data_IF_809615639862
#
_entry.id   IF_809615639862
#
_cell.length_a   1.000
_cell.length_b   1.000
_cell.length_c   1.000
_cell.angle_alpha   90.00
_cell.angle_beta   90.00
_cell.angle_gamma   90.00
#
_symmetry.space_group_name_H-M   'P 1'
#
loop_
_entity.id
_entity.type
_entity.pdbx_description
1 polymer ?
#
# COMPACT_ATOMS: atom_id res chain seq x y z
N UNK A 1 23.27 -53.27 -20.94
CA UNK A 1 22.27 -53.32 -21.31
C UNK A 1 21.28 -53.87 -20.80
N UNK A 2 19.81 -53.70 -20.35
CA UNK A 2 19.14 -52.03 -21.53
C UNK A 2 19.10 -51.12 -20.01
N UNK A 3 19.35 -49.87 -20.12
CA UNK A 3 18.47 -48.59 -21.35
C UNK A 3 17.22 -48.61 -21.90
N UNK A 4 16.56 -47.57 -20.95
CA UNK A 4 15.12 -47.02 -21.86
C UNK A 4 15.28 -45.73 -21.69
N UNK A 5 15.24 -45.01 -22.48
CA UNK A 5 14.90 -42.84 -22.80
C UNK A 5 13.61 -42.84 -22.58
N UNK A 6 13.53 -41.59 -22.08
CA UNK A 6 13.28 -40.54 -22.78
C UNK A 6 13.37 -39.31 -22.53
N UNK A 7 13.51 -38.76 -23.58
CA UNK A 7 13.53 -37.35 -23.71
C UNK A 7 12.43 -36.79 -23.62
N UNK A 8 12.63 -35.69 -23.70
CA UNK A 8 11.29 -34.51 -24.01
C UNK A 8 11.72 -33.31 -24.04
N UNK A 9 12.31 -32.58 -25.31
CA UNK A 9 12.65 -31.32 -25.34
C UNK A 9 11.07 -30.76 -25.42
N UNK A 10 10.97 -29.25 -24.91
CA UNK A 10 10.19 -28.63 -26.03
C UNK A 10 11.05 -27.08 -25.26
N UNK A 11 12.00 -26.16 -26.85
CA UNK A 11 11.83 -24.77 -27.02
C UNK A 11 11.04 -24.14 -27.27
N UNK A 12 10.48 -22.98 -26.98
CA UNK A 12 10.18 -22.31 -27.58
C UNK A 12 9.25 -21.39 -26.19
N UNK A 13 8.91 -19.84 -26.78
CA UNK A 13 10.11 -18.81 -27.39
C UNK A 13 9.43 -17.63 -26.76
N UNK A 14 10.42 -17.02 -26.22
CA UNK A 14 10.19 -14.88 -26.32
C UNK A 14 8.35 -14.49 -26.53
N UNK A 15 7.77 -14.14 -25.23
CA UNK A 15 6.92 -13.08 -24.69
C UNK A 15 7.52 -12.12 -23.94
N UNK A 16 8.29 -11.02 -24.20
CA UNK A 16 8.62 -9.89 -23.16
C UNK A 16 8.66 -8.83 -24.50
N UNK A 17 6.87 -8.19 -24.16
CA UNK A 17 6.72 -7.26 -24.53
C UNK A 17 5.72 -6.67 -23.93
N UNK A 18 4.75 -5.82 -23.23
CA UNK A 18 3.87 -5.24 -22.91
C UNK A 18 3.23 -5.52 -21.37
N UNK A 19 4.24 -4.70 -20.24
CA UNK A 19 4.14 -4.73 -18.80
C UNK A 19 3.95 -2.70 -18.93
N UNK A 20 2.05 -2.78 -19.23
CA UNK A 20 1.57 -1.53 -19.01
C UNK A 20 1.11 -1.45 -17.59
N UNK A 21 1.34 -0.60 -16.73
CA UNK A 21 0.55 -0.53 -15.66
C UNK A 21 -0.87 -0.21 -16.07
N UNK A 22 -1.61 -0.85 -15.59
CA UNK A 22 -3.46 -1.04 -15.06
C UNK A 22 -3.66 -1.66 -15.41
N UNK A 23 -4.03 -2.32 -13.90
CA UNK A 23 -5.65 -2.97 -13.80
C UNK A 23 -5.10 -4.07 -12.31
N UNK A 24 -5.99 -3.66 -11.04
CA UNK A 24 -6.29 -4.07 -9.86
C UNK A 24 -8.05 -2.82 -9.94
N UNK A 25 -8.95 -3.33 -10.60
CA UNK A 25 -10.52 -3.25 -10.50
C UNK A 25 -11.23 -4.25 -10.73
N UNK A 26 -12.44 -5.27 -10.11
CA UNK A 26 -13.44 -5.28 -10.23
C UNK A 26 -13.67 -6.40 -10.72
N UNK A 27 -13.92 -7.54 -9.78
CA UNK A 27 -15.76 -8.16 -10.65
C UNK A 27 -16.47 -8.45 -9.64
N UNK A 28 -17.24 -7.95 -9.92
CA UNK A 28 -18.75 -8.73 -9.27
C UNK A 28 -19.85 -8.65 -10.12
N UNK A 29 -20.68 -9.75 -10.43
CA UNK A 29 -21.81 -10.15 -10.28
C UNK A 29 -21.70 -11.06 -11.87
N UNK A 30 -22.25 -12.27 -11.78
CA UNK A 30 -22.85 -13.02 -13.14
C UNK A 30 -24.08 -13.81 -12.79
N UNK A 31 -25.33 -12.40 -13.69
CA UNK A 31 -26.56 -13.29 -13.40
C UNK A 31 -26.99 -13.16 -14.93
N UNK A 32 -27.13 -14.19 -15.31
CA UNK A 32 -27.70 -15.18 -16.45
C UNK A 32 -28.86 -14.30 -17.24
N UNK A 33 -28.80 -14.30 -18.52
CA UNK A 33 -29.43 -13.89 -19.69
C UNK A 33 -30.78 -15.03 -19.62
N UNK A 34 -31.65 -14.56 -20.29
CA UNK A 34 -32.45 -15.39 -20.99
C UNK A 34 -33.51 -14.18 -21.66
N UNK A 35 -33.49 -14.58 -22.95
CA UNK A 35 -34.15 -13.86 -23.78
C UNK A 35 -35.56 -14.56 -24.44
N UNK A 36 -36.40 -13.57 -24.67
CA UNK A 36 -37.73 -13.43 -25.79
C UNK A 36 -38.11 -12.57 -26.04
N UNK A 37 -38.66 -12.68 -27.91
CA UNK A 37 -39.16 -11.75 -28.46
C UNK A 37 -40.22 -11.02 -28.47
N UNK A 38 -40.94 -10.13 -28.90
CA UNK A 38 -41.80 -9.59 -30.21
C UNK A 38 -41.90 -8.20 -30.19
N UNK A 39 -41.90 -7.98 -31.79
CA UNK A 39 -42.26 -6.60 -32.66
C UNK A 39 -43.43 -6.76 -33.23
N UNK A 40 -44.31 -5.24 -33.91
CA UNK A 40 -44.30 -4.88 -34.49
C UNK A 40 -44.41 -3.59 -34.76
N UNK A 41 -43.83 -3.68 -35.93
CA UNK A 41 -43.29 -2.31 -37.05
C UNK A 41 -44.56 -1.13 -37.19
N UNK A 42 -44.21 0.21 -36.99
CA UNK A 42 -45.16 1.28 -38.27
C UNK A 42 -44.16 2.35 -38.35
N UNK A 43 -44.37 2.41 -40.34
CA UNK A 43 -43.80 3.61 -40.84
C UNK A 43 -43.79 4.93 -40.63
N UNK A 44 -42.59 5.34 -40.64
CA UNK A 44 -43.16 6.56 -41.98
C UNK A 44 -41.94 7.55 -41.90
N UNK A 45 -41.68 8.21 -42.43
CA UNK A 45 -40.65 9.47 -43.49
C UNK A 45 -39.13 10.30 -42.40
N UNK A 46 -38.40 10.35 -43.30
CA UNK A 46 -37.09 11.37 -43.31
C UNK A 46 -37.76 12.49 -44.32
N UNK A 47 -36.40 13.49 -44.20
CA UNK A 47 -35.06 13.98 -43.64
C UNK A 47 -35.12 15.47 -43.06
N UNK A 48 -34.67 15.56 -41.93
CA UNK A 48 -33.86 16.71 -41.88
C UNK A 48 -32.91 16.53 -41.50
N UNK A 49 -31.33 17.35 -42.67
CA UNK A 49 -30.10 17.25 -41.83
C UNK A 49 -29.88 18.29 -41.07
N UNK A 50 -28.91 17.42 -39.92
CA UNK A 50 -28.28 18.47 -39.27
C UNK A 50 -26.97 18.13 -39.36
N UNK A 51 -26.30 18.79 -39.42
CA UNK A 51 -24.62 19.33 -39.36
C UNK A 51 -24.24 18.26 -38.57
N UNK A 52 -22.95 17.50 -38.80
CA UNK A 52 -21.99 16.88 -37.91
C UNK A 52 -21.47 18.07 -36.82
N UNK A 53 -22.01 18.37 -36.31
CA UNK A 53 -21.13 19.25 -34.72
C UNK A 53 -20.48 18.51 -34.04
N UNK A 54 -19.03 18.67 -34.51
CA UNK A 54 -17.60 17.70 -33.97
C UNK A 54 -17.41 19.11 -33.02
N UNK A 55 -18.27 19.00 -31.88
CA UNK A 55 -17.37 19.99 -30.67
C UNK A 55 -17.76 19.23 -29.64
N UNK A 56 -17.16 19.14 -28.05
CA UNK A 56 -17.95 18.60 -27.05
C UNK A 56 -17.50 17.75 -26.83
N UNK A 57 -16.66 16.70 -27.20
CA UNK A 57 -16.14 15.84 -26.92
C UNK A 57 -15.32 16.25 -25.78
N UNK A 58 -15.78 16.80 -24.65
CA UNK A 58 -14.77 16.43 -23.16
C UNK A 58 -14.13 15.57 -23.12
N UNK A 59 -12.67 15.70 -23.46
CA UNK A 59 -11.80 14.54 -23.06
C UNK A 59 -12.05 14.49 -21.28
N UNK A 60 -12.14 13.64 -21.13
CA UNK A 60 -12.21 13.24 -19.74
C UNK A 60 -10.64 12.78 -19.56
N UNK A 61 -10.36 13.55 -18.69
CA UNK A 61 -8.72 13.81 -18.16
C UNK A 61 -8.36 12.34 -18.13
N UNK A 62 -7.22 12.00 -18.60
CA UNK A 62 -6.65 10.59 -18.22
C UNK A 62 -7.15 10.01 -16.64
N UNK A 63 -6.80 8.88 -16.62
CA UNK A 63 -6.78 7.93 -15.23
C UNK A 63 -5.56 8.60 -14.39
N UNK A 64 -5.69 9.59 -13.05
CA UNK A 64 -4.64 9.91 -12.07
C UNK A 64 -3.68 8.95 -11.93
N UNK A 65 -2.57 9.29 -11.98
CA UNK A 65 -1.59 8.50 -11.96
C UNK A 65 -1.30 8.27 -10.06
N UNK A 66 -1.61 7.11 -9.82
CA UNK A 66 -0.64 6.98 -7.96
C UNK A 66 0.50 7.16 -7.97
N UNK A 67 0.65 8.08 -7.15
CA UNK A 67 2.07 9.08 -6.99
C UNK A 67 2.92 8.33 -5.55
N UNK A 68 3.66 7.77 -5.54
CA UNK A 68 4.16 7.25 -3.88
C UNK A 68 5.33 8.34 -4.07
N UNK A 69 5.35 9.00 -3.16
CA UNK A 69 6.19 10.34 -2.83
C UNK A 69 5.54 10.85 -1.45
N UNK A 70 6.64 10.96 -0.19
CA UNK A 70 8.08 11.18 -0.13
C UNK A 70 8.16 9.48 -0.30
N UNK A 71 9.58 8.69 -0.08
CA UNK A 71 9.95 7.42 0.07
C UNK A 71 11.01 7.28 0.52
N UNK A 72 11.10 6.32 1.77
CA UNK A 72 12.14 5.53 2.41
C UNK A 72 12.02 4.40 2.05
N UNK A 73 13.10 3.82 1.51
CA UNK A 73 13.68 2.59 1.41
C UNK A 73 15.32 2.25 2.39
N UNK A 74 14.72 0.99 3.10
CA UNK A 74 16.26 0.14 3.36
C UNK A 74 16.32 -1.49 3.06
N UNK A 75 17.18 -1.58 2.69
CA UNK A 75 17.22 -3.37 2.65
C UNK A 75 18.06 -3.42 0.91
N UNK A 76 17.45 -4.28 0.05
CA UNK A 76 18.15 -5.21 -0.77
C UNK A 76 19.19 -5.65 0.09
N UNK A 77 19.19 -6.54 1.58
CA UNK A 77 20.05 -7.11 2.02
C UNK A 77 20.25 -8.64 1.32
N UNK A 78 21.38 -9.28 1.68
CA UNK A 78 21.26 -10.34 1.35
C UNK A 78 20.60 -11.43 2.45
N UNK A 79 20.66 -11.64 3.59
CA UNK A 79 19.52 -11.79 4.46
C UNK A 79 17.92 -10.85 4.31
N UNK A 80 16.77 -12.25 4.83
CA UNK A 80 15.34 -11.39 5.15
C UNK A 80 15.58 -10.81 6.11
N UNK A 81 14.39 -9.50 6.24
CA UNK A 81 13.94 -9.27 7.87
C UNK A 81 13.24 -10.65 8.26
N UNK A 82 13.03 -10.93 9.98
CA UNK A 82 12.32 -11.70 10.64
C UNK A 82 11.75 -10.63 11.93
N UNK A 83 11.55 -10.06 11.94
CA UNK A 83 11.27 -8.77 12.98
C UNK A 83 10.89 -7.50 12.65
N UNK A 84 10.03 -7.03 12.65
CA UNK A 84 10.02 -5.20 12.36
C UNK A 84 9.08 -4.89 13.55
N UNK A 85 9.26 -4.08 14.82
CA UNK A 85 8.55 -2.69 15.08
C UNK A 85 8.67 -1.68 15.02
N UNK A 86 7.78 -0.80 14.94
CA UNK A 86 7.75 0.86 14.62
C UNK A 86 6.80 1.34 15.33
N UNK A 87 6.62 2.50 15.97
CA UNK A 87 5.20 3.30 16.47
C UNK A 87 5.01 4.87 15.28
N UNK A 88 4.03 4.24 15.02
CA UNK A 88 3.34 5.48 14.11
C UNK A 88 2.58 6.44 14.09
N UNK A 89 3.28 7.51 14.15
CA UNK A 89 2.22 8.76 14.44
C UNK A 89 1.84 9.72 12.77
N UNK A 90 0.53 9.72 12.48
CA UNK A 90 0.38 10.13 11.28
C UNK A 90 0.14 11.60 10.81
N UNK A 91 -0.41 12.08 12.03
CA UNK A 91 -0.75 14.01 12.10
C UNK A 91 -1.78 14.15 10.92
N UNK A 92 -2.17 15.11 11.26
CA UNK A 92 -3.58 15.45 10.40
C UNK A 92 -3.58 15.17 8.81
N UNK A 93 -4.76 14.65 8.20
CA UNK A 93 -5.30 14.32 7.29
C UNK A 93 -5.14 15.99 6.36
N UNK A 94 -4.94 15.44 5.19
CA UNK A 94 -5.17 16.82 4.06
C UNK A 94 -6.70 17.86 4.39
N UNK A 95 -7.32 18.40 4.48
CA UNK A 95 -8.58 19.33 4.81
C UNK A 95 -9.20 19.12 3.29
N UNK A 96 -8.45 18.99 2.54
CA UNK A 96 -9.35 18.50 1.29
C UNK A 96 -9.09 17.62 0.29
N UNK A 97 -9.32 16.18 1.03
CA UNK A 97 -9.04 15.26 0.42
C UNK A 97 -9.81 14.97 -0.95
N UNK A 98 -10.28 14.78 -2.05
CA UNK A 98 -11.55 14.70 -3.31
C UNK A 98 -12.00 14.00 -2.90
N UNK A 99 -13.06 13.95 -3.40
CA UNK A 99 -14.47 12.97 -3.16
C UNK A 99 -14.23 11.44 -3.77
N UNK A 100 -13.26 11.30 -4.71
CA UNK A 100 -12.65 9.82 -5.15
C UNK A 100 -11.17 9.75 -4.86
N UNK A 101 -10.32 10.99 -3.92
CA UNK A 101 -9.46 10.80 -3.44
C UNK A 101 -9.05 9.72 -2.29
N UNK A 102 -7.55 9.66 -2.38
CA UNK A 102 -7.23 8.39 -1.59
C UNK A 102 -5.70 8.61 -1.16
N UNK A 103 -5.49 8.91 -0.18
CA UNK A 103 -3.69 9.13 0.42
C UNK A 103 -3.56 8.27 1.32
N UNK A 104 -2.14 7.25 1.24
CA UNK A 104 -2.31 6.41 1.95
C UNK A 104 -0.32 6.35 3.04
N UNK A 105 -1.02 6.13 3.78
CA UNK A 105 1.09 6.21 4.79
C UNK A 105 1.37 5.15 5.14
N UNK A 106 2.03 4.14 4.37
CA UNK A 106 2.63 2.66 4.19
C UNK A 106 3.44 2.69 4.84
N UNK A 107 3.77 1.78 5.67
CA UNK A 107 4.83 0.74 6.74
C UNK A 107 5.01 -0.19 6.20
N UNK A 108 5.35 -0.87 4.92
CA UNK A 108 5.97 -2.49 4.66
C UNK A 108 7.16 -2.71 4.33
N UNK A 109 7.05 -4.77 4.43
CA UNK A 109 8.08 -5.22 3.70
C UNK A 109 7.85 -5.91 2.96
N UNK A 110 9.02 -5.87 1.81
CA UNK A 110 8.52 -6.56 0.25
C UNK A 110 9.86 -7.45 -0.18
N UNK A 111 9.68 -8.31 -0.64
CA UNK A 111 10.66 -9.58 -1.38
C UNK A 111 11.83 -8.92 -1.93
N UNK A 112 11.44 -8.06 -3.00
CA UNK A 112 12.35 -7.00 -4.13
C UNK A 112 12.37 -6.13 -4.09
N UNK A 113 12.31 -5.03 -5.15
CA UNK A 113 12.17 -3.95 -5.99
C UNK A 113 10.96 -3.55 -6.14
N UNK A 114 10.45 -4.86 -6.38
CA UNK A 114 8.65 -4.22 -6.59
C UNK A 114 8.01 -5.62 -6.01
N UNK A 115 6.47 -5.54 -5.78
CA UNK A 115 5.69 -6.58 -5.23
C UNK A 115 5.29 -7.49 -5.95
N UNK A 116 5.67 -7.23 -7.93
CA UNK A 116 5.58 -8.11 -8.89
C UNK A 116 6.42 -10.04 -8.53
N UNK A 117 7.24 -9.76 -7.42
CA UNK A 117 8.29 -10.55 -7.44
C UNK A 117 8.10 -11.64 -6.22
N UNK A 118 7.44 -10.94 -4.72
CA UNK A 118 7.34 -11.63 -3.58
C UNK A 118 5.76 -11.16 -2.93
N UNK A 119 5.91 -11.30 -2.03
CA UNK A 119 5.00 -10.85 -0.84
C UNK A 119 5.49 -9.16 -0.68
N UNK A 120 4.29 -8.23 -0.51
CA UNK A 120 4.25 -7.17 0.51
C UNK A 120 3.42 -7.22 1.38
N UNK A 121 3.90 -6.92 2.96
CA UNK A 121 3.36 -7.29 3.91
C UNK A 121 3.26 -5.86 4.78
N UNK A 122 1.94 -5.40 4.64
CA UNK A 122 2.30 -4.04 4.93
C UNK A 122 0.92 -3.78 6.44
N UNK A 123 1.14 -2.67 6.78
CA UNK A 123 -0.05 -1.70 7.77
C UNK A 123 0.05 -0.30 7.09
N UNK A 124 -1.76 -0.03 6.44
CA UNK A 124 -1.75 1.44 5.62
C UNK A 124 -2.44 1.92 6.61
N UNK A 125 -2.19 3.15 6.81
CA UNK A 125 -3.22 4.31 7.16
C UNK A 125 -3.68 5.31 6.07
N UNK A 126 -4.99 5.11 5.73
CA UNK A 126 -5.57 5.60 4.55
C UNK A 126 -6.62 6.72 5.04
N UNK A 127 -6.43 7.53 4.22
CA UNK A 127 -7.14 8.85 4.56
C UNK A 127 -7.80 8.88 2.56
N UNK A 128 -9.41 9.43 2.96
CA UNK A 128 -10.25 9.21 1.72
C UNK A 128 -11.14 10.24 1.37
N UNK A 129 -11.88 10.52 0.69
CA UNK A 129 -13.31 11.63 0.72
C UNK A 129 -14.00 11.40 1.22
N UNK A 130 -14.84 12.29 2.47
CA UNK A 130 -16.31 11.86 3.67
C UNK A 130 -16.70 10.90 3.56
N UNK A 131 -17.23 10.24 1.94
CA UNK A 131 -17.79 9.30 2.05
C UNK A 131 -17.65 8.17 2.08
N UNK A 132 -16.48 8.37 1.58
CA UNK A 132 -15.62 6.90 1.48
C UNK A 132 -14.80 6.61 2.43
N UNK A 133 -14.06 7.63 3.67
CA UNK A 133 -13.89 7.21 4.99
C UNK A 133 -15.14 6.65 5.90
N UNK A 134 -15.80 7.43 5.46
CA UNK A 134 -17.08 7.07 6.40
C UNK A 134 -17.09 5.41 6.76
N UNK A 135 -17.56 5.06 5.00
CA UNK A 135 -18.03 3.79 4.59
C UNK A 135 -16.71 2.35 4.93
N UNK A 136 -15.56 2.57 4.83
CA UNK A 136 -13.99 2.13 4.85
C UNK A 136 -14.07 1.90 6.35
N UNK A 137 -14.13 2.70 7.44
CA UNK A 137 -13.83 2.20 8.93
C UNK A 137 -14.85 3.24 9.92
N UNK A 138 -15.90 3.89 9.46
CA UNK A 138 -16.37 5.03 9.88
C UNK A 138 -15.72 6.05 10.51
N UNK A 139 -14.92 6.38 9.79
CA UNK A 139 -14.11 7.78 10.56
C UNK A 139 -14.79 9.27 9.88
N UNK A 140 -14.60 10.28 10.83
CA UNK A 140 -15.08 11.60 10.54
C UNK A 140 -13.84 12.11 9.63
N UNK A 141 -14.00 13.27 8.87
CA UNK A 141 -13.06 14.42 8.38
C UNK A 141 -12.02 14.57 9.37
N UNK A 142 -10.43 14.66 9.41
CA UNK A 142 -9.60 14.96 10.25
C UNK A 142 -9.16 13.80 10.99
N UNK A 143 -10.16 12.60 10.80
CA UNK A 143 -9.38 11.02 11.34
C UNK A 143 -8.89 10.29 10.04
N UNK A 144 -8.19 9.22 10.28
CA UNK A 144 -7.98 7.99 9.68
C UNK A 144 -8.38 6.69 9.57
N UNK A 145 -8.19 5.72 8.62
CA UNK A 145 -8.69 4.09 8.68
C UNK A 145 -6.86 3.81 8.40
N UNK A 146 -7.37 2.56 9.83
CA UNK A 146 -6.15 1.87 9.42
C UNK A 146 -6.40 0.74 9.17
N UNK A 147 -5.55 -0.52 8.29
CA UNK A 147 -5.83 -1.85 7.98
C UNK A 147 -4.55 -2.17 7.46
N UNK A 148 -4.04 -3.91 7.72
CA UNK A 148 -3.17 -4.68 7.67
C UNK A 148 -3.55 -5.29 6.18
N UNK A 149 -2.48 -5.27 5.49
CA UNK A 149 -2.31 -6.03 3.94
C UNK A 149 -1.57 -7.08 3.39
N UNK A 150 -1.65 -8.32 2.65
CA UNK A 150 -0.57 -9.03 2.59
C UNK A 150 -1.01 -8.98 0.73
N UNK A 151 -0.12 -8.77 0.29
CA UNK A 151 -0.09 -8.90 -1.07
C UNK A 151 0.94 -9.90 -1.60
N UNK A 152 0.37 -10.89 -2.66
CA UNK A 152 1.18 -11.92 -3.01
C UNK A 152 1.33 -11.96 -4.59
N UNK A 153 2.62 -11.29 -4.83
CA UNK A 153 3.11 -11.27 -6.00
C UNK A 153 2.29 -9.59 -6.65
N UNK A 154 1.97 -9.84 -8.20
CA UNK A 154 1.51 -8.33 -8.13
C UNK A 154 -0.16 -8.33 -8.18
N UNK A 155 -0.91 -9.19 -7.64
CA UNK A 155 -2.31 -9.57 -7.82
C UNK A 155 -2.97 -10.07 -6.49
N UNK A 156 -2.93 -11.22 -5.64
CA UNK A 156 -3.50 -11.34 -4.70
C UNK A 156 -3.12 -10.81 -3.09
N UNK A 157 -4.16 -9.87 -3.40
CA UNK A 157 -4.64 -8.56 -2.39
C UNK A 157 -5.53 -9.50 -1.22
N UNK A 158 -4.81 -9.75 -0.23
CA UNK A 158 -5.46 -9.88 0.94
C UNK A 158 -5.21 -8.85 2.19
N UNK A 159 -6.39 -7.99 2.46
CA UNK A 159 -6.53 -7.10 3.85
C UNK A 159 -7.35 -7.96 4.54
N UNK A 160 -6.78 -7.95 5.69
CA UNK A 160 -7.85 -7.63 7.34
C UNK A 160 -9.09 -7.20 7.24
N UNK A 161 -9.93 -8.19 7.60
CA UNK A 161 -11.16 -7.82 7.27
C UNK A 161 -11.78 -6.89 8.43
N UNK A 162 -10.91 -6.35 9.26
CA UNK A 162 -10.68 -5.50 10.81
C UNK A 162 -10.21 -4.72 9.49
N UNK A 163 -10.77 -3.21 10.36
CA UNK A 163 -10.12 -1.81 10.41
C UNK A 163 -10.72 -0.89 11.74
N UNK A 164 -9.70 0.64 12.15
CA UNK A 164 -10.19 0.59 12.93
C UNK A 164 -9.81 2.29 12.48
N UNK A 165 -10.18 3.56 13.80
CA UNK A 165 -10.49 5.02 13.35
C UNK A 165 -9.09 4.79 14.15
N UNK A 166 -8.35 5.89 13.81
CA UNK A 166 -6.78 6.43 14.23
C UNK A 166 -6.82 7.97 13.77
N UNK A 167 -7.03 8.50 15.32
CA UNK A 167 -7.22 10.18 15.36
C UNK A 167 -5.50 10.94 14.90
N UNK A 168 -5.32 11.87 14.60
CA UNK A 168 -3.99 12.11 14.05
C UNK A 168 -3.09 12.03 15.12
N UNK A 169 -3.38 12.11 16.40
CA UNK A 169 -2.38 12.43 17.44
C UNK A 169 -1.85 10.93 17.80
N UNK A 170 -2.49 9.81 17.83
CA UNK A 170 -2.71 8.65 18.13
C UNK A 170 -1.30 7.97 17.87
N UNK A 171 -0.56 7.46 18.58
CA UNK A 171 0.78 6.45 18.68
C UNK A 171 0.25 5.02 18.35
N UNK A 172 0.80 4.69 17.20
CA UNK A 172 0.02 3.10 16.58
C UNK A 172 1.27 2.50 16.65
N UNK A 173 1.58 1.43 17.33
CA UNK A 173 2.88 0.64 17.33
C UNK A 173 2.54 -0.54 16.50
N UNK A 174 2.90 -0.77 15.36
CA UNK A 174 2.95 -1.97 14.27
C UNK A 174 3.71 -2.78 14.37
N UNK A 175 3.40 -4.25 14.32
CA UNK A 175 4.89 -5.08 14.43
C UNK A 175 4.59 -6.08 13.67
N UNK A 176 5.65 -6.65 12.79
CA UNK A 176 5.73 -7.37 11.82
C UNK A 176 6.53 -8.76 11.94
N UNK A 177 6.39 -9.95 12.44
CA UNK A 177 6.78 -11.28 12.83
C UNK A 177 7.16 -12.06 12.02
N UNK A 178 7.90 -12.91 11.54
CA UNK A 178 7.89 -14.16 10.46
C UNK A 178 7.94 -15.22 11.11
N UNK A 179 6.80 -16.12 11.27
CA UNK A 179 6.71 -17.40 12.20
C UNK A 179 8.47 -18.12 11.79
N UNK A 180 8.90 -19.03 12.55
CA UNK A 180 10.04 -19.62 12.12
C UNK A 180 9.64 -20.52 11.57
N UNK A 181 10.72 -21.25 10.35
CA UNK A 181 11.22 -22.23 9.64
C UNK A 181 11.15 -21.90 8.09
N UNK A 182 11.05 -23.00 7.32
CA UNK A 182 11.13 -22.62 5.37
C UNK A 182 9.55 -22.26 5.30
N UNK A 183 8.84 -20.95 4.91
CA UNK A 183 7.89 -20.75 4.39
C UNK A 183 6.91 -20.38 5.60
N UNK A 184 8.15 -19.63 7.08
CA UNK A 184 7.02 -19.20 7.66
C UNK A 184 6.18 -17.83 7.29
N UNK A 185 4.69 -18.00 8.19
CA UNK A 185 4.24 -16.66 7.74
C UNK A 185 4.21 -15.65 8.73
N UNK A 186 4.08 -14.20 7.89
CA UNK A 186 4.14 -13.06 8.67
C UNK A 186 3.06 -12.70 9.71
N UNK A 187 3.01 -12.46 10.62
CA UNK A 187 1.89 -12.08 11.51
C UNK A 187 2.15 -10.56 11.87
N UNK A 188 1.15 -9.38 11.23
CA UNK A 188 1.20 -8.25 11.60
C UNK A 188 0.36 -7.70 13.16
N UNK A 189 0.84 -7.34 13.89
CA UNK A 189 0.07 -6.85 15.13
C UNK A 189 -0.03 -5.40 15.51
N UNK A 190 -1.20 -4.97 15.62
CA UNK A 190 -1.36 -3.63 15.56
C UNK A 190 -2.26 -3.03 17.18
N UNK A 191 -1.22 -2.12 17.60
CA UNK A 191 -1.67 -1.44 18.93
C UNK A 191 -1.97 -0.03 18.74
N UNK A 192 -3.30 0.33 18.88
CA UNK A 192 -3.78 2.04 19.25
C UNK A 192 -3.06 2.41 21.08
N UNK A 193 -1.41 3.01 21.21
CA UNK A 193 -1.11 3.54 22.41
C UNK A 193 -1.41 4.55 22.85
N UNK A 194 -2.82 5.63 22.15
CA UNK A 194 -2.98 6.63 22.41
C UNK A 194 -2.76 7.93 21.84
N UNK A 195 -2.88 8.88 22.17
CA UNK A 195 -1.88 9.94 21.75
C UNK A 195 -0.51 10.22 22.79
N UNK A 196 -0.16 9.80 24.02
CA UNK A 196 0.35 9.68 25.02
C UNK A 196 1.17 8.79 24.99
N UNK A 197 0.89 7.64 23.95
CA UNK A 197 1.62 6.38 24.13
C UNK A 197 1.75 5.27 25.08
N UNK A 198 1.00 5.32 26.08
CA UNK A 198 0.41 4.46 27.17
C UNK A 198 -0.73 3.37 27.25
N UNK A 199 -1.78 3.98 26.32
CA UNK A 199 -3.09 3.22 26.30
C UNK A 199 -2.65 1.92 25.13
N UNK A 200 -2.26 0.82 25.85
CA UNK A 200 -1.32 -0.37 25.23
C UNK A 200 -3.17 -1.04 24.64
N UNK A 201 -3.77 -0.52 23.83
CA UNK A 201 -5.36 -1.28 23.38
C UNK A 201 -4.62 -1.98 21.96
N UNK A 202 -4.89 -3.19 21.85
CA UNK A 202 -4.43 -4.08 20.66
C UNK A 202 -5.86 -4.18 20.01
N UNK A 203 -5.55 -3.57 18.45
CA UNK A 203 -6.63 -3.64 17.53
C UNK A 203 -6.89 -4.97 16.86
N UNK A 204 -6.05 -5.88 16.31
CA UNK A 204 -6.06 -6.96 15.92
C UNK A 204 -4.51 -7.52 15.19
N UNK A 205 -4.62 -8.94 15.08
CA UNK A 205 -3.67 -9.74 14.74
C UNK A 205 -4.11 -10.24 13.08
N UNK A 206 -3.00 -10.13 11.96
CA UNK A 206 -3.58 -10.90 10.75
C UNK A 206 -2.39 -11.42 10.61
N UNK A 207 -2.24 -12.62 10.22
CA UNK A 207 -1.28 -13.70 9.48
C UNK A 207 -1.68 -14.14 8.60
N UNK A 208 -0.60 -13.65 7.14
CA UNK A 208 -0.74 -13.51 5.78
C UNK A 208 0.67 -13.46 5.52
N UNK A 209 0.48 -13.87 4.10
CA UNK A 209 2.07 -14.07 3.42
C UNK A 209 3.32 -14.21 3.80
N UNK A 210 4.02 -15.34 3.52
CA UNK A 210 5.13 -16.00 3.60
C UNK A 210 6.31 -16.13 2.84
N UNK A 211 6.84 -15.11 1.46
CA UNK A 211 7.48 -14.98 1.01
C UNK A 211 8.17 -14.36 1.88
N UNK A 212 10.11 -14.05 1.66
CA UNK A 212 10.79 -13.74 1.91
C UNK A 212 10.94 -12.07 1.80
N UNK A 213 11.43 -11.63 3.14
CA UNK A 213 10.98 -10.09 2.88
C UNK A 213 12.25 -9.49 3.25
N UNK A 214 13.08 -8.74 2.29
CA UNK A 214 14.23 -7.74 2.22
C UNK A 214 14.41 -6.38 1.68
N UNK A 215 13.06 -5.60 1.71
CA UNK A 215 12.82 -4.64 1.63
C UNK A 215 12.11 -3.69 2.57
N UNK A 216 12.38 -2.88 3.36
CA UNK A 216 11.97 -1.81 4.11
C UNK A 216 11.40 -0.94 3.50
N UNK A 217 9.71 -0.67 3.46
CA UNK A 217 9.70 0.58 2.32
C UNK A 217 8.89 1.77 3.41
N UNK A 218 8.71 2.62 3.00
CA UNK A 218 8.05 3.40 4.06
C UNK A 218 7.86 4.52 3.23
N UNK A 219 6.19 5.08 2.82
CA UNK A 219 6.18 6.53 1.88
C UNK A 219 5.05 6.32 1.64
N UNK A 220 4.34 8.23 1.51
CA UNK A 220 3.17 8.18 1.05
C UNK A 220 2.71 8.27 -0.50
N UNK A 221 1.59 7.67 -0.23
CA UNK A 221 1.20 7.43 -1.91
C UNK A 221 -0.52 8.21 -2.31
N UNK A 222 -0.74 8.76 -3.22
CA UNK A 222 -1.74 9.69 -3.39
C UNK A 222 -2.35 9.06 -4.90
N UNK A 223 -3.50 8.63 -4.78
CA UNK A 223 -4.31 9.06 -6.04
C UNK A 223 -5.51 10.01 -5.78
N UNK A 224 -6.24 9.97 -7.22
CA UNK A 224 -7.80 10.62 -7.59
C UNK A 224 -7.75 11.79 -7.34
N UNK A 225 -6.52 12.59 -7.63
CA UNK A 225 -6.19 13.76 -7.58
C UNK A 225 -6.03 14.47 -6.05
N UNK A 226 -5.46 13.77 -5.22
CA UNK A 226 -4.60 13.85 -3.99
C UNK A 226 -3.22 14.83 -4.15
N UNK A 227 -2.95 15.69 -3.23
CA UNK A 227 -1.51 16.51 -3.75
C UNK A 227 -0.53 15.54 -2.90
N UNK A 228 -1.02 15.79 -1.55
CA UNK A 228 0.31 15.21 -0.81
C UNK A 228 -0.39 14.99 0.80
N UNK A 229 0.69 14.54 1.82
CA UNK A 229 0.38 14.70 3.23
C UNK A 229 0.36 16.42 3.79
N UNK A 230 -0.35 16.76 5.10
CA UNK A 230 -0.53 18.03 4.89
C UNK A 230 -0.17 18.34 6.41
N UNK A 231 0.36 17.14 7.19
CA UNK A 231 0.97 17.08 8.25
C UNK A 231 2.35 16.06 8.63
N UNK A 232 2.68 16.10 9.33
CA UNK A 232 4.25 15.96 9.94
C UNK A 232 4.16 14.14 9.63
N UNK A 233 4.42 13.22 9.69
CA UNK A 233 4.29 11.95 9.19
C UNK A 233 5.51 11.78 10.50
N UNK A 234 5.38 10.98 11.60
CA UNK A 234 6.19 10.47 12.76
C UNK A 234 6.54 8.50 12.52
N UNK A 235 8.08 7.94 12.42
CA UNK A 235 7.93 6.59 12.85
C UNK A 235 9.47 6.88 14.00
N UNK A 236 8.71 6.28 14.74
CA UNK A 236 9.45 5.99 15.79
C UNK A 236 9.99 4.94 16.37
N UNK A 237 10.98 4.57 16.73
CA UNK A 237 11.43 3.34 17.72
C UNK A 237 11.83 2.18 16.77
N UNK A 238 12.16 1.94 15.68
CA UNK A 238 11.85 1.50 14.62
C UNK A 238 13.10 0.48 14.58
N UNK A 239 12.74 -0.69 15.05
CA UNK A 239 13.90 -1.96 15.09
C UNK A 239 13.61 -2.56 14.24
N UNK A 240 14.77 -3.25 13.30
CA UNK A 240 14.75 -4.32 12.43
C UNK A 240 15.47 -5.59 13.16
N UNK A 241 15.24 -6.86 12.65
CA UNK A 241 15.99 -7.88 13.32
C UNK A 241 15.97 -8.63 12.01
N UNK A 242 16.90 -8.70 11.77
CA UNK A 242 17.71 -10.01 10.46
C UNK A 242 17.69 -11.28 10.32
N UNK A 243 17.32 -12.27 9.75
CA UNK A 243 17.48 -13.80 9.67
C UNK A 243 19.28 -14.28 10.18
N UNK A 244 19.92 -13.60 9.53
CA UNK A 244 21.41 -13.56 9.86
C UNK A 244 22.31 -12.16 9.98
N UNK A 245 23.28 -11.84 10.25
CA UNK A 245 24.14 -10.68 10.45
C UNK A 245 23.92 -9.52 9.15
N UNK A 246 23.45 -8.04 9.04
CA UNK A 246 23.52 -7.99 7.99
C UNK A 246 24.18 -6.16 8.03
N UNK A 247 26.15 -6.39 8.56
CA UNK A 247 26.83 -5.06 8.88
C UNK A 247 26.68 -4.10 7.67
N UNK A 248 26.55 -4.32 6.04
CA UNK A 248 25.97 -2.78 5.33
C UNK A 248 24.67 -2.95 5.05
N UNK A 249 23.63 -3.08 6.05
CA UNK A 249 22.06 -2.60 5.89
C UNK A 249 21.71 -0.82 5.81
N UNK A 250 22.92 -0.31 6.82
CA UNK A 250 22.74 1.18 6.87
C UNK A 250 23.09 1.70 5.69
N UNK A 251 23.98 1.45 4.58
CA UNK A 251 24.53 2.24 3.44
C UNK A 251 23.60 1.83 2.02
N UNK A 252 22.42 0.97 2.64
CA UNK A 252 21.24 0.68 1.85
C UNK A 252 20.30 1.86 1.56
N UNK A 253 20.14 3.00 3.13
CA UNK A 253 19.46 3.56 3.03
C UNK A 253 19.19 4.64 2.20
N UNK A 254 18.32 4.64 1.79
CA UNK A 254 17.35 5.29 0.43
C UNK A 254 16.61 6.38 0.84
N UNK A 255 16.97 7.46 0.54
CA UNK A 255 14.95 9.07 1.05
C UNK A 255 15.47 9.62 -0.10
N UNK A 256 13.71 9.87 -0.82
CA UNK A 256 13.72 10.50 -1.86
C UNK A 256 12.46 11.21 -1.52
N UNK A 257 12.41 12.59 -1.31
CA UNK A 257 11.16 14.08 -0.71
C UNK A 257 12.08 14.56 0.44
N UNK A 258 11.41 15.13 0.94
CA UNK A 258 11.41 16.21 2.35
C UNK A 258 11.42 15.03 3.59
N UNK A 259 12.66 14.49 3.82
CA UNK A 259 12.44 13.30 4.96
C UNK A 259 13.89 13.68 5.97
N UNK A 260 13.76 13.92 6.98
CA UNK A 260 15.14 13.33 8.16
C UNK A 260 14.64 12.07 8.16
N UNK A 261 15.64 12.11 8.92
CA UNK A 261 15.74 10.23 9.06
C UNK A 261 17.21 10.69 10.38
N UNK A 262 16.77 9.49 10.84
CA UNK A 262 18.39 9.46 12.26
C UNK A 262 19.06 8.18 12.09
N UNK A 263 20.39 8.86 12.26
CA UNK A 263 21.24 7.59 12.20
C UNK A 263 20.72 5.75 12.28
N UNK A 264 21.24 5.48 11.46
CA UNK A 264 20.73 3.65 12.02
C UNK A 264 21.86 2.74 12.21
N UNK A 265 21.70 2.46 13.42
CA UNK A 265 22.74 1.89 14.60
C UNK A 265 22.65 0.60 14.44
N UNK A 266 23.46 -0.39 14.65
CA UNK A 266 23.32 -1.76 15.36
C UNK A 266 24.42 -1.79 16.56
N UNK A 267 24.24 -3.05 17.26
CA UNK A 267 25.35 -3.55 18.32
C UNK A 267 25.50 -4.63 18.41
N UNK A 268 24.80 -5.84 17.50
CA UNK A 268 25.11 -7.21 17.29
C UNK A 268 25.36 -7.15 15.87
N UNK A 269 26.25 -6.52 15.50
CA UNK A 269 26.74 -6.96 13.95
C UNK A 269 26.17 -6.88 12.78
N UNK A 270 25.19 -6.09 12.56
CA UNK A 270 24.13 -6.14 11.84
C UNK A 270 22.73 -7.34 12.01
N UNK A 271 22.97 -7.67 13.12
CA UNK A 271 21.56 -8.94 13.41
C UNK A 271 19.98 -8.00 13.43
N UNK A 272 20.68 -6.66 14.51
CA UNK A 272 19.28 -5.92 15.21
C UNK A 272 19.84 -4.46 14.95
N UNK A 273 18.95 -3.64 13.56
CA UNK A 273 19.03 -2.37 13.33
C UNK A 273 17.95 -1.37 14.20
N UNK A 274 18.45 -0.55 14.26
CA UNK A 274 17.46 0.85 15.34
C UNK A 274 17.89 1.97 14.48
N UNK A 275 16.74 2.70 14.36
CA UNK A 275 16.47 4.19 14.28
C UNK A 275 15.85 4.25 15.00
N UNK A 276 15.86 5.51 15.70
CA UNK A 276 14.51 6.60 16.49
C UNK A 276 14.06 7.20 15.70
N UNK A 277 14.12 7.60 15.15
CA UNK A 277 13.39 8.94 14.31
C UNK A 277 13.56 8.74 12.65
N UNK A 278 12.10 8.47 11.99
CA UNK A 278 11.94 8.69 10.52
C UNK A 278 10.70 9.88 10.48
N UNK A 279 11.16 11.15 10.04
CA UNK A 279 10.08 12.54 10.28
C UNK A 279 9.49 12.36 8.75
N UNK A 280 8.31 12.25 8.03
CA UNK A 280 8.23 12.69 6.93
C UNK A 280 7.24 14.19 6.92
N UNK A 281 7.87 15.22 6.00
CA UNK A 281 7.28 16.69 6.50
C UNK A 281 6.67 16.73 5.47
N UNK A 282 5.54 17.88 5.97
CA UNK A 282 4.14 17.82 4.92
C UNK A 282 4.59 18.25 3.63
N UNK A 283 3.80 17.65 2.73
CA UNK A 283 4.20 18.24 0.96
C UNK A 283 2.77 19.20 0.83
N UNK A 284 1.93 19.61 1.47
CA UNK A 284 0.89 20.46 1.62
C UNK A 284 1.17 21.55 3.05
N UNK A 285 1.74 22.25 3.29
CA UNK A 285 2.57 23.32 4.48
C UNK A 285 0.89 24.28 4.35
N UNK A 286 0.11 23.72 5.86
CA UNK A 286 -0.75 25.03 6.33
C UNK A 286 -1.96 24.77 5.67
N UNK A 287 -2.32 23.09 5.15
CA UNK A 287 -3.55 22.32 4.44
C UNK A 287 -4.08 20.94 5.33
N UNK A 288 -3.28 21.06 6.80
CA UNK A 288 -3.83 20.24 7.91
C UNK A 288 -5.04 20.54 7.95
N UNK A 289 -6.20 19.21 8.07
CA UNK A 289 -7.34 19.44 8.62
C UNK A 289 -7.47 20.20 10.34
N UNK A 290 -7.81 21.28 10.15
CA UNK A 290 -8.33 21.87 11.35
C UNK A 290 -9.43 21.51 11.55
N UNK A 291 -10.03 21.35 12.91
CA UNK A 291 -11.63 21.02 13.74
C UNK A 291 -12.10 22.28 14.15
N UNK A 292 -11.60 23.93 13.76
CA UNK A 292 -11.98 24.45 13.66
C UNK A 292 -13.00 25.31 12.76
#
# INVERSE_FOLDING_TARGET
MPVITSKSFLTSHNFCSLCNIVACQAFISQNKFVASANVPDITSKSPLAHQHDNSLVKRQSSPQTTVSRPTISIGKAASEFIKISMVQIAGYPPKDIPINGQINLFGGLFYGTNSSQGDTIQTVIEGYGSAKLWRTCRAYPGQWCIRSHAIHGCCLFQASPDSAIINHDDQVLIEYEKADGLGGMWTQSLWNLGPKGVDKKELWKFTKGNAPTKLLSIRTETDGGVRGSADIQNYLNITMTMATEEPKLAATLVKKGNVHVDNMTTADGGRTWVIREIAILPMLEGQAFSPD
#
